data_IF_599293391397
#
_entry.id   IF_599293391397
#
_cell.length_a   1.000
_cell.length_b   1.000
_cell.length_c   1.000
_cell.angle_alpha   90.00
_cell.angle_beta   90.00
_cell.angle_gamma   90.00
#
_symmetry.space_group_name_H-M   'P 1'
#
loop_
_entity.id
_entity.type
_entity.pdbx_description
1 polymer ?
#
# COMPACT_ATOMS: atom_id res chain seq x y z
N UNK A 1 1.64 -18.09 13.12
CA UNK A 1 0.48 -18.31 12.20
C UNK A 1 1.12 -19.68 11.39
N UNK A 2 0.91 -21.07 11.04
CA UNK A 2 0.96 -21.58 10.51
C UNK A 2 0.84 -22.08 8.85
N UNK A 3 1.82 -22.87 8.41
CA UNK A 3 1.65 -22.44 7.10
C UNK A 3 0.50 -22.75 6.29
N UNK A 4 -0.33 -24.03 6.41
CA UNK A 4 -1.87 -24.24 5.99
C UNK A 4 -2.40 -22.47 5.92
N UNK A 5 -2.63 -22.13 6.86
CA UNK A 5 -3.56 -21.07 7.51
C UNK A 5 -3.13 -19.96 6.28
N UNK A 6 -1.61 -19.56 5.80
CA UNK A 6 -1.33 -18.37 5.33
C UNK A 6 -2.05 -19.09 3.55
N UNK A 7 -1.76 -20.08 2.99
CA UNK A 7 -2.31 -20.88 1.83
C UNK A 7 -3.44 -20.44 1.90
N UNK A 8 -4.32 -20.82 3.02
CA UNK A 8 -5.84 -20.68 2.69
C UNK A 8 -6.04 -19.02 2.77
N UNK A 9 -5.65 -18.17 3.50
CA UNK A 9 -5.72 -16.77 3.07
C UNK A 9 -5.75 -16.37 1.91
N UNK A 10 -4.04 -16.60 1.37
CA UNK A 10 -3.50 -16.55 -0.08
C UNK A 10 -5.12 -16.45 -0.99
N UNK A 11 -5.43 -17.99 -1.18
CA UNK A 11 -6.30 -18.49 -2.50
C UNK A 11 -7.54 -18.08 -1.74
N UNK A 12 -7.93 -17.56 -0.54
CA UNK A 12 -9.42 -16.58 -0.20
C UNK A 12 -9.68 -15.51 -1.16
N UNK A 13 -7.95 -14.70 -1.08
CA UNK A 13 -7.98 -13.47 -1.75
C UNK A 13 -7.74 -13.32 -3.56
N UNK A 14 -8.04 -14.60 -3.75
CA UNK A 14 -7.17 -14.74 -5.05
C UNK A 14 -5.76 -14.34 -5.34
N UNK A 15 -4.87 -14.51 -4.66
CA UNK A 15 -3.43 -14.03 -4.44
C UNK A 15 -2.78 -14.98 -4.94
N UNK A 16 -3.27 -15.80 -5.81
CA UNK A 16 -2.24 -16.92 -7.20
C UNK A 16 -0.66 -16.11 -7.36
N UNK A 17 0.21 -17.14 -8.26
CA UNK A 17 1.44 -16.94 -8.91
C UNK A 17 1.23 -15.76 -9.58
N UNK A 18 0.31 -15.43 -10.91
CA UNK A 18 0.48 -14.58 -11.78
C UNK A 18 -0.01 -13.58 -11.32
N UNK A 19 -1.06 -13.31 -10.19
CA UNK A 19 -1.12 -12.00 -9.49
C UNK A 19 -0.48 -11.45 -8.43
N UNK A 20 0.79 -12.27 -8.11
CA UNK A 20 1.80 -12.14 -7.29
C UNK A 20 2.98 -11.31 -8.10
N UNK A 21 3.01 -11.86 -9.34
CA UNK A 21 4.32 -11.49 -9.98
C UNK A 21 3.88 -10.45 -10.61
N UNK A 22 2.28 -9.74 -11.20
CA UNK A 22 1.72 -8.48 -12.06
C UNK A 22 2.06 -8.06 -10.96
N UNK A 23 1.51 -7.73 -9.25
CA UNK A 23 1.99 -6.95 -8.39
C UNK A 23 3.71 -6.53 -7.97
N UNK A 24 4.39 -7.58 -8.41
CA UNK A 24 5.86 -6.99 -8.18
C UNK A 24 6.63 -6.42 -9.64
N UNK A 25 6.04 -6.76 -10.86
CA UNK A 25 5.94 -6.04 -11.87
C UNK A 25 5.80 -4.35 -11.65
N UNK A 26 4.81 -4.14 -10.71
CA UNK A 26 4.37 -2.45 -10.59
C UNK A 26 5.17 -1.74 -9.43
N UNK A 27 5.91 -3.27 -8.73
CA UNK A 27 7.21 -2.22 -8.04
C UNK A 27 7.91 -0.65 -8.29
N UNK A 28 8.54 -0.99 -9.45
CA UNK A 28 9.19 0.86 -9.93
C UNK A 28 7.70 1.93 -9.90
N UNK A 29 7.12 2.13 -10.48
CA UNK A 29 6.12 2.75 -10.73
C UNK A 29 5.64 2.86 -8.83
N UNK A 30 6.07 2.26 -8.03
CA UNK A 30 5.28 2.39 -6.61
C UNK A 30 6.17 2.50 -5.74
N UNK A 31 7.34 2.31 -6.25
CA UNK A 31 8.25 2.80 -5.52
C UNK A 31 8.45 4.65 -5.55
N UNK A 32 8.06 5.13 -7.12
CA UNK A 32 8.61 6.13 -7.52
C UNK A 32 7.62 7.06 -6.77
N UNK A 33 6.48 6.81 -6.68
CA UNK A 33 4.81 7.49 -6.73
C UNK A 33 4.27 7.42 -4.88
N UNK A 34 5.40 6.54 -4.58
CA UNK A 34 4.26 6.02 -2.77
C UNK A 34 4.83 7.53 -2.10
N UNK A 35 6.04 7.79 -2.01
CA UNK A 35 6.36 8.91 -0.90
C UNK A 35 5.30 10.11 -1.21
N UNK A 36 5.02 10.57 -2.36
CA UNK A 36 3.92 12.11 -2.67
C UNK A 36 2.42 11.07 -2.37
N UNK A 37 2.12 9.96 -2.61
CA UNK A 37 0.99 9.60 -1.86
C UNK A 37 0.76 9.65 -0.74
N UNK A 38 1.78 9.06 0.18
CA UNK A 38 1.89 9.09 1.72
C UNK A 38 1.82 11.00 2.31
N UNK A 39 2.48 11.73 1.34
CA UNK A 39 2.93 12.88 1.74
C UNK A 39 1.15 13.59 1.80
N UNK A 40 0.57 13.38 0.15
CA UNK A 40 -0.76 13.73 0.62
C UNK A 40 -1.96 13.07 1.37
N UNK A 41 -1.76 11.85 1.90
CA UNK A 41 -2.33 11.18 2.61
C UNK A 41 -2.10 12.22 4.10
N UNK A 42 -1.45 11.91 4.83
CA UNK A 42 -0.55 12.57 5.66
C UNK A 42 -1.06 14.33 5.74
N UNK A 43 -1.28 14.96 4.63
CA UNK A 43 -2.24 15.94 4.88
C UNK A 43 -3.67 15.80 5.34
N UNK A 44 -4.31 14.94 4.63
CA UNK A 44 -5.47 14.70 4.72
C UNK A 44 -5.75 14.21 6.67
N UNK A 45 -4.76 13.75 7.09
CA UNK A 45 -4.48 13.25 8.55
C UNK A 45 -4.57 14.93 9.00
N UNK A 46 -3.71 15.23 9.11
CA UNK A 46 -3.23 17.09 9.65
C UNK A 46 -4.63 17.40 9.77
N UNK A 47 -5.72 17.78 8.61
CA UNK A 47 -6.52 18.46 8.29
C UNK A 47 -7.81 18.04 9.31
N UNK A 48 -7.70 16.58 9.70
CA UNK A 48 -8.87 15.70 9.99
C UNK A 48 -8.87 15.67 11.65
N UNK A 49 -9.32 16.41 12.53
CA UNK A 49 -8.60 16.20 14.08
C UNK A 49 -9.36 15.30 14.42
N UNK A 50 -10.26 14.14 14.23
CA UNK A 50 -10.56 13.23 14.79
C UNK A 50 -9.45 12.10 14.40
N UNK A 51 -8.84 12.39 13.44
CA UNK A 51 -7.77 11.14 12.84
C UNK A 51 -5.87 12.21 13.47
N UNK A 52 -6.16 13.36 13.50
CA UNK A 52 -4.73 14.00 13.80
C UNK A 52 -4.25 13.56 15.34
N UNK A 53 -5.49 13.23 15.87
CA UNK A 53 -5.03 12.94 17.94
C UNK A 53 -4.84 12.00 17.91
N UNK A 54 -4.31 11.44 17.00
CA UNK A 54 -3.20 9.79 17.48
C UNK A 54 -2.11 10.16 17.56
N UNK A 55 -1.40 11.02 17.12
CA UNK A 55 -0.67 11.62 16.69
C UNK A 55 0.05 12.64 17.73
N UNK A 56 1.85 12.31 18.83
CA UNK A 56 1.61 13.51 19.55
C UNK A 56 2.63 14.69 18.83
N UNK A 57 3.06 14.30 17.70
CA UNK A 57 3.95 15.34 16.96
C UNK A 57 4.55 15.16 15.56
N UNK A 58 4.89 16.16 14.90
CA UNK A 58 5.28 15.76 13.43
C UNK A 58 6.31 14.41 14.27
N UNK A 59 7.40 14.19 14.72
CA UNK A 59 7.71 12.83 14.44
C UNK A 59 7.33 11.96 14.56
N UNK A 60 6.64 11.46 15.42
CA UNK A 60 5.53 10.30 15.40
C UNK A 60 5.24 10.33 14.12
N UNK A 61 4.74 11.34 13.90
CA UNK A 61 3.65 11.35 12.15
C UNK A 61 4.67 10.53 11.13
N UNK A 62 5.84 11.38 11.06
CA UNK A 62 6.90 11.03 10.08
C UNK A 62 7.05 9.58 10.66
N UNK A 63 7.47 8.85 11.46
CA UNK A 63 7.96 7.89 11.89
C UNK A 63 6.91 6.95 11.62
N UNK A 64 5.26 7.02 11.81
CA UNK A 64 4.46 5.87 11.31
C UNK A 64 4.17 5.92 9.63
N UNK A 65 4.87 7.13 8.81
CA UNK A 65 4.89 7.52 7.58
C UNK A 65 5.71 6.07 7.05
N UNK A 66 7.05 6.55 7.55
CA UNK A 66 8.02 6.12 7.11
C UNK A 66 7.75 3.93 7.22
N UNK A 67 6.89 3.68 8.49
CA UNK A 67 6.96 2.19 8.91
C UNK A 67 5.65 2.20 7.88
N UNK A 68 4.57 2.64 7.10
CA UNK A 68 3.76 2.69 6.07
C UNK A 68 4.04 2.85 4.62
N UNK A 69 5.53 3.44 4.65
CA UNK A 69 6.13 3.18 3.42
C UNK A 69 6.93 1.65 3.55
N UNK A 70 7.05 0.94 4.42
CA UNK A 70 7.81 -0.03 3.93
C UNK A 70 6.99 -1.06 3.93
N UNK A 71 5.58 -0.98 4.51
CA UNK A 71 4.63 -1.90 4.64
C UNK A 71 4.16 -2.09 3.47
N UNK A 72 3.98 -0.77 2.65
CA UNK A 72 3.30 -1.10 1.15
C UNK A 72 4.58 -1.62 0.29
N UNK A 73 5.53 -1.16 0.69
CA UNK A 73 6.62 -1.98 -0.27
C UNK A 73 6.84 -3.32 -0.52
N UNK A 74 6.41 -4.15 1.57
CA UNK A 74 6.53 -4.90 1.32
C UNK A 74 5.42 -5.97 0.69
N UNK A 75 4.14 -5.06 0.12
CA UNK A 75 3.23 -5.85 -0.25
C UNK A 75 3.61 -5.56 -1.81
N UNK A 76 4.38 -4.59 -2.57
CA UNK A 76 4.36 -5.15 -3.89
C UNK A 76 5.49 -5.73 -4.09
N UNK A 77 6.35 -6.81 -3.14
CA UNK A 77 7.42 -7.33 -2.55
C UNK A 77 6.53 -8.40 -3.58
N UNK A 78 5.34 -9.20 -3.48
CA UNK A 78 4.62 -10.07 -3.94
C UNK A 78 4.92 -11.38 -2.84
N UNK A 79 5.65 -11.33 -2.03
CA UNK A 79 6.29 -12.62 -1.50
C UNK A 79 5.18 -12.72 -0.27
N UNK A 80 4.13 -12.17 0.17
CA UNK A 80 3.32 -12.80 1.17
C UNK A 80 3.65 -13.65 2.14
N UNK A 81 5.21 -13.82 2.77
CA UNK A 81 6.06 -14.58 3.65
C UNK A 81 4.99 -14.59 4.80
N UNK A 82 5.82 -15.22 5.87
CA UNK A 82 5.19 -15.46 7.37
C UNK A 82 5.81 -13.97 7.30
N UNK A 83 7.26 -13.24 7.33
CA UNK A 83 7.64 -12.18 7.89
C UNK A 83 6.36 -10.66 7.44
N UNK A 84 5.73 -11.16 6.28
CA UNK A 84 4.88 -10.16 5.81
C UNK A 84 3.64 -10.18 6.58
N UNK A 85 3.11 -11.60 7.23
CA UNK A 85 1.83 -11.66 8.19
C UNK A 85 1.95 -11.31 9.41
N UNK A 86 3.46 -11.38 9.98
CA UNK A 86 4.13 -11.00 11.52
C UNK A 86 4.00 -9.09 11.26
N UNK A 87 4.00 -8.84 10.16
CA UNK A 87 4.40 -7.34 9.68
C UNK A 87 2.89 -6.83 10.09
N UNK A 88 1.87 -7.75 9.07
CA UNK A 88 0.38 -7.07 9.32
C UNK A 88 -0.36 -7.09 10.94
N UNK A 89 -0.09 -8.12 11.61
CA UNK A 89 -0.25 -8.42 12.63
C UNK A 89 0.20 -7.32 14.16
N UNK A 90 1.69 -6.96 13.91
CA UNK A 90 2.05 -6.02 14.22
C UNK A 90 1.41 -4.85 14.09
N UNK A 91 0.68 -4.31 12.87
CA UNK A 91 0.35 -2.87 12.87
C UNK A 91 -1.33 -3.16 13.08
N UNK A 92 -2.22 -4.36 13.10
CA UNK A 92 -3.21 -4.97 13.73
C UNK A 92 -3.35 -4.71 15.19
N UNK A 93 -2.32 -5.19 16.11
CA UNK A 93 -2.34 -4.91 16.86
C UNK A 93 -2.10 -3.71 17.77
N UNK A 94 -1.17 -2.58 16.93
CA UNK A 94 -0.90 -1.65 17.41
C UNK A 94 -2.07 -0.42 17.04
N UNK A 95 -3.05 -0.30 15.98
CA UNK A 95 -4.03 0.42 15.83
C UNK A 95 -5.22 -0.01 17.07
N UNK A 96 -5.42 -1.50 17.65
CA UNK A 96 -6.49 -2.02 18.60
C UNK A 96 -5.62 -1.04 19.99
N UNK A 97 -4.90 -1.05 20.20
CA UNK A 97 -4.23 -0.71 21.50
C UNK A 97 -4.21 1.06 21.22
N UNK A 98 -4.27 2.02 19.98
CA UNK A 98 -4.74 2.91 20.19
C UNK A 98 -5.98 3.55 19.79
N UNK A 99 -6.71 2.40 19.87
CA UNK A 99 -8.57 2.56 19.70
C UNK A 99 -8.66 2.97 18.08
N UNK A 100 -7.57 3.15 17.05
CA UNK A 100 -8.16 3.66 16.08
C UNK A 100 -9.41 2.98 15.10
N UNK A 101 -10.22 3.58 14.96
CA UNK A 101 -11.48 3.28 14.20
C UNK A 101 -11.38 2.90 13.30
N UNK A 102 -12.18 1.80 12.79
CA UNK A 102 -12.02 0.71 11.59
C UNK A 102 -11.99 1.69 10.35
N UNK A 103 -12.67 2.58 10.11
CA UNK A 103 -13.30 3.62 9.63
C UNK A 103 -12.02 4.56 8.86
N UNK A 104 -11.09 4.78 9.87
CA UNK A 104 -10.16 5.72 10.03
C UNK A 104 -8.73 4.61 8.91
N UNK A 105 -8.21 3.10 9.11
CA UNK A 105 -7.85 2.64 8.83
C UNK A 105 -8.02 1.76 7.65
N UNK A 106 -9.60 1.76 7.07
CA UNK A 106 -10.07 1.29 5.67
C UNK A 106 -9.84 2.19 4.95
N UNK A 107 -10.22 3.50 5.27
CA UNK A 107 -10.50 4.94 4.55
C UNK A 107 -9.06 5.12 4.36
N UNK A 108 -8.14 5.01 5.17
CA UNK A 108 -6.96 5.26 4.98
C UNK A 108 -6.39 4.31 3.75
N UNK A 109 -6.02 3.23 3.76
CA UNK A 109 -6.17 1.68 2.87
C UNK A 109 -6.88 2.76 1.16
N UNK A 110 -7.90 2.67 1.99
CA UNK A 110 -8.63 3.21 0.28
C UNK A 110 -8.34 4.50 -0.31
N UNK A 111 -7.87 5.67 0.05
CA UNK A 111 -7.28 6.66 -0.14
C UNK A 111 -5.54 6.38 -0.66
N UNK A 112 -5.05 5.49 0.25
CA UNK A 112 -3.54 4.99 -0.86
C UNK A 112 -3.56 4.03 -2.05
N UNK A 113 -4.63 3.12 -1.51
CA UNK A 113 -4.05 2.21 -2.77
C UNK A 113 -5.14 2.99 -4.33
N UNK A 114 -6.14 4.03 -4.14
CA UNK A 114 -7.00 4.28 -5.41
C UNK A 114 -5.23 4.95 -6.04
N UNK A 115 -4.69 5.70 -4.95
CA UNK A 115 -4.19 6.68 -5.41
C UNK A 115 -2.66 5.62 -6.93
N UNK A 116 -2.61 4.66 -5.56
CA UNK A 116 -1.35 3.62 -6.50
C UNK A 116 -1.84 3.07 -7.57
N UNK A 117 -3.16 2.50 -7.36
CA UNK A 117 -4.03 2.37 -8.46
C UNK A 117 -3.78 3.32 -9.92
N UNK A 118 -4.16 4.27 -9.78
CA UNK A 118 -4.20 5.56 -10.80
C UNK A 118 -2.86 5.98 -11.34
N UNK A 119 -1.41 5.64 -10.66
CA UNK A 119 -0.66 5.40 -10.57
C UNK A 119 0.28 4.52 -12.15
N UNK A 120 -0.10 3.63 -11.79
CA UNK A 120 0.06 2.19 -12.16
C UNK A 120 -0.65 2.38 -13.40
N UNK A 121 -1.92 2.54 -13.47
CA UNK A 121 -2.48 2.32 -15.02
C UNK A 121 -2.23 3.90 -15.61
N UNK A 122 -1.92 4.85 -14.95
CA UNK A 122 -1.46 5.99 -16.04
C UNK A 122 -0.18 5.58 -16.68
N UNK A 123 0.89 4.89 -16.13
CA UNK A 123 2.07 4.52 -16.21
C UNK A 123 1.75 3.19 -17.68
N UNK A 124 0.82 2.35 -17.70
CA UNK A 124 0.89 1.52 -18.17
C UNK A 124 0.32 2.50 -19.96
N UNK A 125 -0.60 2.86 -19.35
CA UNK A 125 -1.36 3.81 -20.63
C UNK A 125 -0.12 4.35 -21.59
N UNK A 126 0.71 5.23 -20.97
CA UNK A 126 2.13 5.87 -21.51
C UNK A 126 2.44 4.46 -22.21
N UNK A 127 2.97 3.69 -21.68
CA UNK A 127 3.65 2.91 -22.34
C UNK A 127 3.27 1.77 -23.85
N UNK A 128 1.52 1.82 -23.34
CA UNK A 128 0.99 1.48 -25.07
C UNK A 128 1.36 2.56 -25.88
N UNK A 129 0.73 3.84 -25.41
CA UNK A 129 1.04 4.86 -26.68
C UNK A 129 2.65 5.22 -27.21
N UNK A 130 3.10 4.86 -26.32
CA UNK A 130 4.36 4.85 -27.51
C UNK A 130 5.01 4.05 -28.14
N UNK A 131 4.24 2.29 -28.32
CA UNK A 131 4.35 1.10 -28.50
C UNK A 131 3.51 1.33 -30.47
N UNK A 132 3.41 2.65 -30.58
CA UNK A 132 2.58 2.93 -32.03
C UNK A 132 3.70 2.50 -32.71
N UNK A 133 3.47 1.66 -34.13
CA UNK A 133 4.10 1.25 -35.09
C UNK A 133 4.36 3.26 -35.56
N UNK A 134 5.18 3.68 -36.22
CA UNK A 134 6.13 4.68 -37.09
C UNK A 134 4.98 3.94 -38.41
N UNK A 135 3.94 4.88 -38.41
CA UNK A 135 3.70 4.30 -40.44
C UNK A 135 4.91 4.88 -41.09
N UNK A 136 5.98 3.90 -41.82
CA UNK A 136 6.47 4.65 -42.96
C UNK A 136 5.91 5.13 -43.85
N UNK A 137 5.78 6.30 -44.24
CA UNK A 137 5.17 6.86 -45.48
C UNK A 137 6.01 6.17 -46.68
#
# INVERSE_FOLDING_TARGET
>A
MQEHDRAERLDFLGFDTPTREALSQCRPTIEEVLPGALSAFYNVIKSTPAAARFFTDEDHMDSAKGRQQAHWMSIVSGRFDSSYFEGVRRIGLAHSRLGLEPRYYIGGYAHLASALIRAVAKSQSAGIMGLRPRQTE
#
